data_IF_735757965579
#
_entry.id   IF_735757965579
#
_cell.length_a   1.000
_cell.length_b   1.000
_cell.length_c   1.000
_cell.angle_alpha   90.00
_cell.angle_beta   90.00
_cell.angle_gamma   90.00
#
_symmetry.space_group_name_H-M   'P 1'
#
loop_
_entity.id
_entity.type
_entity.pdbx_description
1 polymer ?
#
# COMPACT_ATOMS: atom_id res chain seq x y z
N UNK A 1 7.50 2.48 2.81
CA UNK A 1 7.14 3.87 2.92
C UNK A 1 7.36 4.70 3.90
N UNK A 2 7.73 5.91 3.00
CA UNK A 2 8.06 6.94 3.10
C UNK A 2 7.59 8.04 2.83
N UNK A 3 6.86 8.64 3.61
CA UNK A 3 5.51 9.79 2.96
C UNK A 3 4.86 10.75 4.02
N UNK A 4 5.42 11.02 5.06
CA UNK A 4 4.83 11.74 5.56
C UNK A 4 5.59 13.21 5.70
N UNK A 5 4.92 14.47 4.93
CA UNK A 5 5.89 15.33 5.33
C UNK A 5 6.68 16.13 6.34
N UNK A 6 7.58 16.18 6.39
CA UNK A 6 8.64 16.94 7.62
C UNK A 6 7.72 18.11 7.80
N UNK A 7 7.45 18.79 8.54
CA UNK A 7 7.50 20.10 8.89
C UNK A 7 9.27 20.58 9.09
N UNK A 8 9.56 21.88 8.52
CA UNK A 8 11.18 22.10 8.68
C UNK A 8 11.74 22.42 10.19
N UNK A 9 12.43 21.19 10.10
CA UNK A 9 13.31 21.17 11.56
C UNK A 9 14.07 20.15 11.15
N UNK A 10 15.35 20.12 10.58
CA UNK A 10 16.29 19.35 10.52
C UNK A 10 16.61 18.40 12.36
N UNK A 11 16.28 16.62 11.86
CA UNK A 11 16.72 16.39 13.00
C UNK A 11 16.27 15.12 12.93
N UNK A 12 17.53 14.31 13.56
CA UNK A 12 17.42 12.87 13.22
C UNK A 12 16.11 12.08 13.82
N UNK A 13 15.62 10.45 13.59
CA UNK A 13 14.68 9.94 14.20
C UNK A 13 15.11 10.00 16.03
N UNK A 14 15.70 10.65 16.94
CA UNK A 14 15.80 10.07 17.91
C UNK A 14 14.48 10.41 18.72
N UNK A 15 13.26 9.65 18.34
CA UNK A 15 12.40 9.16 19.77
C UNK A 15 12.57 8.07 19.80
N UNK A 16 12.37 7.62 21.43
CA UNK A 16 12.16 6.50 22.24
C UNK A 16 10.52 5.42 21.45
N UNK A 17 10.72 4.31 21.67
CA UNK A 17 9.94 3.46 21.22
C UNK A 17 8.67 3.93 21.67
N UNK A 18 8.61 4.74 23.03
CA UNK A 18 7.33 4.84 23.94
C UNK A 18 6.67 6.43 23.13
N UNK A 19 7.55 7.07 23.14
CA UNK A 19 7.02 8.52 22.02
C UNK A 19 6.77 7.64 20.40
N UNK A 20 7.06 7.00 19.79
CA UNK A 20 6.77 6.61 18.80
C UNK A 20 5.11 5.58 18.65
N UNK A 21 5.05 4.78 20.06
CA UNK A 21 3.79 4.34 20.42
C UNK A 21 2.61 5.87 20.92
N UNK A 22 2.78 6.39 21.36
CA UNK A 22 1.86 7.40 21.60
C UNK A 22 1.43 8.09 20.62
N UNK A 23 2.47 8.44 19.67
CA UNK A 23 2.16 9.01 18.39
C UNK A 23 1.47 8.52 17.64
N UNK A 24 1.34 6.57 17.43
CA UNK A 24 0.54 6.02 16.73
C UNK A 24 -1.02 5.71 17.54
N UNK A 25 -1.15 6.15 18.56
CA UNK A 25 -2.35 5.68 19.74
C UNK A 25 -3.59 6.45 18.54
N UNK A 26 -3.50 7.06 18.27
CA UNK A 26 -4.96 8.16 17.56
C UNK A 26 -4.81 8.34 15.73
N UNK A 27 -3.97 6.90 15.99
CA UNK A 27 -3.77 7.10 14.19
C UNK A 27 -5.72 6.51 13.26
N UNK A 28 -6.16 7.85 12.26
CA UNK A 28 -7.14 7.15 11.88
C UNK A 28 -6.54 6.76 10.33
N UNK A 29 -6.76 5.67 10.25
CA UNK A 29 -6.39 5.20 8.95
C UNK A 29 -7.87 5.40 7.73
N UNK A 30 -8.78 5.94 7.77
CA UNK A 30 -9.59 6.55 6.85
C UNK A 30 -8.93 7.93 6.58
N UNK A 31 -8.75 9.13 7.78
CA UNK A 31 -8.01 10.17 7.38
C UNK A 31 -6.81 9.98 6.53
N UNK A 32 -5.83 8.60 6.82
CA UNK A 32 -4.69 8.16 6.21
C UNK A 32 -4.76 8.70 4.79
N UNK A 33 -5.93 7.84 4.17
CA UNK A 33 -6.49 7.05 2.83
C UNK A 33 -6.69 8.72 2.28
N UNK A 34 -7.46 9.45 2.63
CA UNK A 34 -7.97 10.44 2.34
C UNK A 34 -6.86 11.24 1.92
N UNK A 35 -5.97 11.88 2.88
CA UNK A 35 -4.71 12.24 2.83
C UNK A 35 -3.74 12.00 1.60
N UNK A 36 -3.58 10.62 1.60
CA UNK A 36 -2.25 10.46 1.19
C UNK A 36 -2.99 9.74 -0.63
N UNK A 37 -3.93 9.05 -0.88
CA UNK A 37 -4.23 8.03 -1.61
C UNK A 37 -5.50 8.78 -2.11
N UNK A 38 -6.53 10.01 -2.30
CA UNK A 38 -7.27 10.22 -2.44
C UNK A 38 -6.76 11.70 -3.66
N UNK A 39 -7.30 12.46 -4.42
CA UNK A 39 -7.36 13.56 -5.12
C UNK A 39 -7.08 14.73 -4.24
N UNK A 40 -6.25 15.43 -4.06
CA UNK A 40 -4.95 16.06 -5.42
C UNK A 40 -3.50 14.71 -5.35
N UNK A 41 -3.56 14.20 -4.49
CA UNK A 41 -2.15 13.50 -4.52
C UNK A 41 -2.30 12.50 -5.00
N UNK A 42 -3.59 11.71 -5.27
CA UNK A 42 -3.80 10.18 -5.94
C UNK A 42 -4.08 10.84 -7.45
N UNK A 43 -3.15 11.71 -8.16
CA UNK A 43 -3.52 12.43 -9.26
C UNK A 43 -3.03 11.53 -10.44
N UNK A 44 -3.68 11.16 -11.04
CA UNK A 44 -3.19 9.51 -12.19
C UNK A 44 -3.05 10.47 -13.60
N UNK A 45 -3.40 11.60 -13.86
CA UNK A 45 -3.17 12.30 -15.20
C UNK A 45 -1.67 12.24 -15.45
N UNK A 46 -0.90 12.02 -14.59
CA UNK A 46 0.79 12.23 -15.59
C UNK A 46 1.33 10.83 -14.16
N UNK A 47 2.54 10.06 -15.30
CA UNK A 47 3.20 9.29 -14.61
C UNK A 47 4.27 9.69 -13.76
N UNK A 48 4.38 11.37 -14.41
CA UNK A 48 5.30 11.84 -12.93
C UNK A 48 4.86 12.45 -11.51
N UNK A 49 3.63 11.81 -11.14
CA UNK A 49 3.00 12.47 -9.89
C UNK A 49 3.56 10.93 -9.15
N UNK A 50 3.53 11.78 -7.85
CA UNK A 50 3.94 10.48 -7.13
C UNK A 50 3.34 8.62 -6.57
N UNK A 51 2.15 9.16 -6.96
CA UNK A 51 1.31 7.72 -7.39
C UNK A 51 1.85 6.59 -8.23
N UNK A 52 1.22 7.42 -9.53
CA UNK A 52 1.96 6.72 -10.34
C UNK A 52 3.26 6.41 -10.63
N UNK A 53 4.47 7.15 -10.62
CA UNK A 53 5.59 7.57 -10.40
C UNK A 53 5.98 5.69 -9.01
N UNK A 54 4.91 5.68 -8.05
CA UNK A 54 5.26 4.68 -7.27
C UNK A 54 4.52 2.70 -7.70
N UNK A 55 3.68 3.11 -8.17
CA UNK A 55 3.26 1.90 -9.04
C UNK A 55 4.03 1.62 -10.30
N UNK A 56 4.93 2.45 -10.82
CA UNK A 56 5.54 2.36 -11.88
C UNK A 56 6.88 1.32 -11.35
N UNK A 57 7.15 2.33 -10.48
CA UNK A 57 8.58 1.54 -10.12
C UNK A 57 8.43 0.05 -9.66
N UNK A 58 7.61 0.02 -9.05
CA UNK A 58 6.73 -1.57 -8.29
C UNK A 58 7.10 -2.50 -9.61
N UNK A 59 6.34 -1.92 -10.92
CA UNK A 59 5.68 -3.21 -11.90
C UNK A 59 7.21 -3.28 -12.58
N UNK A 60 7.66 -2.09 -12.90
CA UNK A 60 9.25 -2.57 -13.43
C UNK A 60 9.92 -3.35 -12.99
N UNK A 61 10.24 -3.46 -11.06
CA UNK A 61 11.19 -4.52 -10.76
C UNK A 61 10.55 -5.45 -10.27
N UNK A 62 8.90 -5.53 -10.24
CA UNK A 62 8.78 -6.99 -10.53
C UNK A 62 8.73 -7.59 -11.89
N UNK A 63 8.93 -6.88 -12.99
CA UNK A 63 8.92 -7.11 -14.57
C UNK A 63 10.07 -7.65 -15.05
N UNK A 64 11.00 -7.30 -14.32
CA UNK A 64 12.54 -8.01 -14.22
C UNK A 64 12.69 -9.44 -14.15
N UNK A 65 11.48 -9.97 -13.33
CA UNK A 65 12.10 -11.48 -13.38
C UNK A 65 12.60 -11.47 -11.90
N UNK A 66 13.52 -10.65 -11.73
CA UNK A 66 14.60 -10.98 -10.93
C UNK A 66 13.71 -11.21 -9.38
N UNK A 67 13.12 -10.64 -8.92
CA UNK A 67 12.11 -10.86 -7.60
C UNK A 67 11.07 -11.22 -7.55
N UNK A 68 11.03 -12.70 -7.00
CA UNK A 68 9.96 -13.98 -7.20
C UNK A 68 10.42 -14.72 -6.12
N UNK A 69 9.44 -15.31 -5.57
CA UNK A 69 9.61 -16.38 -4.36
C UNK A 69 8.14 -16.99 -3.79
N UNK A 70 8.31 -17.72 -2.78
CA UNK A 70 7.10 -18.48 -2.26
C UNK A 70 6.38 -17.34 -1.44
N UNK A 71 6.97 -17.26 -0.57
CA UNK A 71 7.09 -16.11 0.33
C UNK A 71 7.06 -14.50 0.52
N UNK A 72 6.13 -13.58 0.64
CA UNK A 72 6.55 -12.10 0.36
C UNK A 72 6.05 -11.27 2.05
N UNK A 73 6.83 -10.69 2.49
CA UNK A 73 6.60 -9.93 4.07
C UNK A 73 6.48 -8.68 3.55
N UNK A 74 5.28 -7.85 4.00
CA UNK A 74 5.12 -6.76 3.52
C UNK A 74 4.93 -6.16 4.91
N UNK A 75 5.97 -5.49 5.57
CA UNK A 75 6.06 -4.33 6.45
C UNK A 75 5.92 -3.00 6.78
N UNK A 76 4.62 -2.70 7.69
CA UNK A 76 4.28 -1.90 8.22
C UNK A 76 3.31 -1.02 6.64
N UNK A 77 2.54 -2.54 6.30
CA UNK A 77 1.82 -2.16 5.36
C UNK A 77 0.56 -0.76 5.52
N UNK A 78 0.29 -0.72 6.37
CA UNK A 78 -0.78 0.37 7.06
C UNK A 78 -2.43 -0.20 6.17
N UNK A 79 -2.84 1.27 6.04
CA UNK A 79 -4.68 0.47 5.74
C UNK A 79 -4.28 0.71 3.80
N UNK A 80 -2.70 -0.05 3.38
CA UNK A 80 -3.00 0.14 2.10
C UNK A 80 -2.29 -1.30 1.27
N UNK A 81 -2.93 -1.33 0.23
CA UNK A 81 -2.48 -2.94 -0.31
C UNK A 81 -2.03 -2.35 -2.04
N UNK A 82 -1.73 -1.06 -2.39
CA UNK A 82 -1.04 -1.09 -3.80
C UNK A 82 0.18 -1.39 -4.05
N UNK A 83 1.05 -1.30 -2.57
CA UNK A 83 2.53 -1.86 -3.02
C UNK A 83 2.99 -3.24 -2.90
N UNK A 84 1.91 -4.01 -2.88
CA UNK A 84 1.50 -5.38 -3.39
C UNK A 84 1.30 -5.79 -4.56
N UNK A 85 0.31 -4.88 -5.64
CA UNK A 85 -0.44 -5.15 -6.79
C UNK A 85 0.70 -5.86 -7.45
N UNK A 86 1.92 -5.29 -7.90
CA UNK A 86 2.87 -5.91 -8.99
C UNK A 86 3.58 -7.16 -8.90
N UNK A 87 3.47 -7.68 -7.12
CA UNK A 87 4.44 -8.55 -6.29
C UNK A 87 3.00 -10.27 -6.77
N UNK A 88 1.63 -10.12 -6.48
CA UNK A 88 1.06 -10.73 -6.88
C UNK A 88 1.27 -11.93 -7.56
N UNK A 89 1.23 -11.30 -8.67
CA UNK A 89 1.98 -12.70 -9.71
C UNK A 89 3.21 -13.22 -9.73
N UNK A 90 3.88 -13.14 -8.89
CA UNK A 90 5.63 -13.50 -8.44
C UNK A 90 5.85 -14.14 -7.05
N UNK A 91 4.80 -14.30 -6.29
CA UNK A 91 4.85 -14.68 -5.01
C UNK A 91 3.59 -15.54 -4.50
N UNK A 92 3.88 -16.84 -4.05
CA UNK A 92 2.63 -17.79 -3.79
C UNK A 92 1.75 -17.01 -2.55
N UNK A 93 2.40 -16.61 -1.71
CA UNK A 93 2.27 -15.98 -0.26
C UNK A 93 2.61 -14.79 0.23
N UNK A 94 1.63 -14.04 0.43
CA UNK A 94 1.85 -12.56 0.59
C UNK A 94 1.24 -12.48 2.47
N UNK A 95 2.45 -11.74 3.10
CA UNK A 95 2.14 -11.55 4.08
C UNK A 95 2.24 -9.82 5.07
N UNK A 96 1.11 -9.51 4.90
CA UNK A 96 0.93 -7.59 5.44
C UNK A 96 1.03 -7.99 6.93
N UNK A 97 1.44 -6.63 7.17
CA UNK A 97 1.85 -6.68 8.59
C UNK A 97 1.51 -5.20 9.01
N UNK A 98 1.20 -4.83 9.84
CA UNK A 98 1.27 -3.51 11.00
C UNK A 98 1.39 -3.43 12.09
N UNK A 99 2.05 -2.61 12.74
CA UNK A 99 2.32 -1.98 13.96
C UNK A 99 1.41 -2.05 14.65
N UNK A 100 0.09 -1.31 13.95
CA UNK A 100 -1.41 -1.02 14.79
C UNK A 100 -2.13 -1.89 14.29
N UNK A 101 -2.75 -2.59 15.58
CA UNK A 101 -3.75 -3.75 15.21
C UNK A 101 -5.05 -2.83 14.64
N UNK A 102 -4.68 -2.16 13.24
CA UNK A 102 -6.15 -1.86 12.10
C UNK A 102 -6.90 -3.05 12.43
N UNK A 103 -8.22 -2.49 12.81
CA UNK A 103 -9.18 -3.55 12.66
C UNK A 103 -9.61 -4.18 11.47
N UNK A 104 -9.44 -5.26 11.13
CA UNK A 104 -9.32 -6.31 10.10
C UNK A 104 -10.68 -5.78 9.21
N UNK A 105 -11.78 -4.97 10.01
CA UNK A 105 -12.66 -4.48 8.98
C UNK A 105 -12.50 -2.81 7.97
N UNK A 106 -11.52 -2.37 8.20
CA UNK A 106 -10.98 -1.68 8.00
C UNK A 106 -10.01 -1.70 6.25
N UNK A 107 -9.78 -3.11 6.19
CA UNK A 107 -9.23 -3.81 4.83
C UNK A 107 -10.20 -4.81 4.58
N UNK A 108 -11.38 -5.30 5.34
CA UNK A 108 -12.23 -6.23 4.96
C UNK A 108 -12.85 -5.99 3.83
N UNK A 109 -13.26 -4.95 3.37
CA UNK A 109 -13.94 -4.75 1.63
C UNK A 109 -13.21 -5.66 0.46
N UNK A 110 -11.90 -4.99 0.61
CA UNK A 110 -10.79 -5.53 0.19
C UNK A 110 -10.33 -7.13 0.20
N UNK A 111 -10.30 -7.40 1.46
CA UNK A 111 -9.21 -9.01 1.61
C UNK A 111 -10.54 -9.92 1.60
N UNK A 112 -11.89 -9.60 1.81
CA UNK A 112 -12.76 -10.30 1.48
C UNK A 112 -13.37 -10.92 0.44
N UNK A 113 -13.18 -10.14 -0.80
CA UNK A 113 -13.30 -10.41 -1.86
C UNK A 113 -12.27 -11.02 -2.37
N UNK A 114 -11.24 -10.96 -1.86
CA UNK A 114 -10.18 -12.37 -2.28
C UNK A 114 -9.63 -13.54 -1.59
N UNK A 115 -10.73 -14.01 -0.82
CA UNK A 115 -11.08 -15.10 -0.01
C UNK A 115 -11.95 -16.04 -0.83
N UNK A 116 -12.99 -15.31 -1.47
CA UNK A 116 -13.66 -16.43 -2.06
C UNK A 116 -13.27 -17.14 -3.46
N UNK A 117 -12.79 -18.02 -3.13
CA UNK A 117 -11.85 -18.60 -4.81
C UNK A 117 -12.53 -19.02 -5.88
N UNK A 118 -14.06 -18.02 -6.39
CA UNK A 118 -14.70 -18.74 -7.27
C UNK A 118 -15.21 -17.30 -7.89
N UNK A 119 -14.09 -16.39 -7.78
CA UNK A 119 -14.51 -14.69 -8.49
C UNK A 119 -14.11 -15.27 -9.75
N UNK A 120 -14.75 -15.61 -10.97
CA UNK A 120 -14.47 -15.49 -12.17
C UNK A 120 -13.80 -14.30 -12.52
N UNK A 121 -12.61 -14.75 -13.43
CA UNK A 121 -11.36 -13.74 -13.89
C UNK A 121 -11.52 -12.75 -14.89
N UNK A 122 -13.06 -12.56 -14.90
CA UNK A 122 -13.80 -11.82 -16.01
C UNK A 122 -14.35 -10.37 -14.63
N UNK A 123 -14.02 -10.47 -13.62
CA UNK A 123 -14.59 -9.14 -12.97
C UNK A 123 -13.20 -8.44 -11.80
N UNK A 124 -12.04 -9.05 -12.15
CA UNK A 124 -10.92 -8.35 -11.87
C UNK A 124 -10.98 -7.11 -13.37
N UNK A 125 -11.01 -5.71 -13.05
CA UNK A 125 -10.93 -5.09 -14.00
C UNK A 125 -9.62 -4.88 -14.60
N UNK A 126 -9.82 -5.33 -15.95
CA UNK A 126 -8.22 -5.23 -16.62
C UNK A 126 -7.73 -4.06 -16.11
N UNK A 127 -5.70 -3.61 -16.07
CA UNK A 127 -5.44 -2.37 -15.81
C UNK A 127 -5.57 -1.54 -16.99
N UNK A 128 -6.05 -2.06 -18.14
CA UNK A 128 -6.83 -1.14 -18.94
C UNK A 128 -8.30 -0.78 -19.25
N UNK A 129 -9.25 -1.35 -18.32
CA UNK A 129 -9.88 -0.81 -17.88
C UNK A 129 -10.01 0.67 -16.71
N UNK A 130 -9.30 0.79 -16.64
CA UNK A 130 -9.23 2.06 -15.92
C UNK A 130 -8.35 3.54 -16.87
N UNK A 131 -8.70 2.90 -17.67
CA UNK A 131 -8.27 3.85 -19.05
C UNK A 131 -8.82 4.12 -20.14
N UNK A 132 -10.09 4.73 -19.99
CA UNK A 132 -11.32 5.06 -20.95
C UNK A 132 -12.28 5.83 -20.47
#
# INVERSE_FOLDING_TARGET
>A
VLGARGAPGAGGFEGSPGALREGYEHFDPRAYLRNNYLPPRADFSSEEFVVPWKLRCLAETFASGEIRGRTLIDVGSGPTIYQLLSACDHFEEIVATDYLAVDPLSLSPWILDWSHPHIPVGLIPSPHACLD
#
